data_IF_545665804744
#
_entry.id   IF_545665804744
#
_cell.length_a   1.000
_cell.length_b   1.000
_cell.length_c   1.000
_cell.angle_alpha   90.00
_cell.angle_beta   90.00
_cell.angle_gamma   90.00
#
_symmetry.space_group_name_H-M   'P 1'
#
loop_
_entity.id
_entity.type
_entity.pdbx_description
1 polymer ?
#
# COMPACT_ATOMS: atom_id res chain seq x y z
N UNK A 1 18.28 10.62 -27.17
CA UNK A 1 18.11 12.14 -25.96
C UNK A 1 16.71 11.90 -25.37
N UNK A 2 16.06 12.07 -25.85
CA UNK A 2 14.93 11.77 -25.89
C UNK A 2 13.93 10.12 -25.07
N UNK A 3 14.90 9.48 -25.68
CA UNK A 3 14.42 8.18 -25.17
C UNK A 3 15.16 7.68 -23.43
N UNK A 4 16.05 8.79 -23.13
CA UNK A 4 16.68 8.28 -21.56
C UNK A 4 15.57 8.89 -20.90
N UNK A 5 15.20 10.56 -21.26
CA UNK A 5 13.84 11.63 -20.39
C UNK A 5 12.68 10.51 -20.86
N UNK A 6 12.54 9.70 -21.16
CA UNK A 6 11.15 8.91 -21.61
C UNK A 6 11.45 7.95 -20.26
N UNK A 7 12.40 6.93 -20.13
CA UNK A 7 12.62 6.08 -19.05
C UNK A 7 12.80 6.52 -17.65
N UNK A 8 13.46 8.16 -17.54
CA UNK A 8 13.26 8.21 -16.29
C UNK A 8 12.24 9.12 -16.14
N UNK A 9 11.06 9.59 -16.77
CA UNK A 9 9.89 9.58 -16.51
C UNK A 9 8.99 8.29 -16.03
N UNK A 10 9.18 7.41 -16.85
CA UNK A 10 8.26 6.25 -16.48
C UNK A 10 9.29 5.91 -15.10
N UNK A 11 10.05 5.52 -14.92
CA UNK A 11 10.70 5.08 -13.80
C UNK A 11 9.88 6.31 -12.58
N UNK A 12 10.03 7.68 -12.77
CA UNK A 12 9.80 8.35 -11.57
C UNK A 12 8.07 8.44 -11.34
N UNK A 13 7.21 7.99 -12.82
CA UNK A 13 5.80 7.42 -12.55
C UNK A 13 5.55 6.07 -11.71
N UNK A 14 6.51 5.22 -11.81
CA UNK A 14 6.39 3.85 -11.28
C UNK A 14 6.55 3.91 -10.18
N UNK A 15 7.85 4.88 -9.78
CA UNK A 15 7.95 5.04 -7.96
C UNK A 15 7.13 6.03 -7.30
N UNK A 16 6.41 6.92 -7.90
CA UNK A 16 4.96 7.65 -7.44
C UNK A 16 4.04 6.86 -7.10
N UNK A 17 3.62 5.83 -8.03
CA UNK A 17 2.84 5.10 -8.03
C UNK A 17 3.19 4.09 -6.59
N UNK A 18 3.70 3.41 -6.80
CA UNK A 18 4.13 2.84 -5.86
C UNK A 18 4.54 3.32 -4.43
N UNK A 19 5.30 5.10 -4.57
CA UNK A 19 5.10 5.61 -3.35
C UNK A 19 3.63 5.50 -2.41
N UNK A 20 2.93 5.85 -3.44
CA UNK A 20 1.26 5.99 -2.87
C UNK A 20 0.56 4.68 -2.48
N UNK A 21 1.20 3.44 -3.23
CA UNK A 21 1.19 2.30 -2.48
C UNK A 21 1.88 1.70 -1.26
N UNK A 22 2.95 2.39 -1.15
CA UNK A 22 3.53 1.94 0.17
C UNK A 22 3.08 3.27 1.32
N UNK A 23 2.76 4.41 0.98
CA UNK A 23 1.93 5.01 1.77
C UNK A 23 0.76 4.46 2.40
N UNK A 24 -0.52 3.76 1.39
CA UNK A 24 -1.33 3.07 1.89
C UNK A 24 -1.31 2.45 2.65
N UNK A 25 -0.41 1.01 2.42
CA UNK A 25 0.18 0.16 3.17
C UNK A 25 0.45 0.94 4.74
N UNK A 26 1.43 1.46 4.76
CA UNK A 26 1.87 2.29 6.15
C UNK A 26 0.70 2.76 6.81
N UNK A 27 -0.54 3.17 6.44
CA UNK A 27 -1.33 3.76 7.16
C UNK A 27 -2.40 2.32 7.79
N UNK A 28 -2.47 0.96 6.80
CA UNK A 28 -2.66 -0.47 7.41
C UNK A 28 -2.06 -0.68 8.49
N UNK A 29 -0.60 -0.69 8.39
CA UNK A 29 0.15 -0.84 9.58
C UNK A 29 0.20 -0.15 10.61
N UNK A 30 -0.54 1.39 10.82
CA UNK A 30 -0.55 2.24 11.99
C UNK A 30 -1.82 2.17 12.17
N UNK A 31 -3.01 1.08 11.37
CA UNK A 31 -4.24 1.02 11.80
C UNK A 31 -3.81 -0.39 12.97
N UNK A 32 -3.25 -1.55 12.45
CA UNK A 32 -2.99 -2.68 13.03
C UNK A 32 -2.11 -2.72 14.65
N UNK A 33 -1.31 -1.41 14.56
CA UNK A 33 -0.73 -1.00 15.76
C UNK A 33 -1.35 -0.39 16.70
N UNK A 34 -2.19 0.34 16.44
CA UNK A 34 -3.51 0.99 17.20
C UNK A 34 -4.22 -0.17 17.88
N UNK A 35 -4.70 -1.16 16.90
CA UNK A 35 -5.42 -2.39 17.17
C UNK A 35 -4.78 -2.89 18.36
N UNK A 36 -3.05 -3.39 18.12
CA UNK A 36 -3.28 -4.07 19.04
C UNK A 36 -2.56 -3.65 20.81
N UNK A 37 -2.52 -1.91 20.15
CA UNK A 37 -2.04 -1.17 21.50
C UNK A 37 -3.54 -1.21 22.61
N UNK A 38 -5.06 -1.25 21.93
CA UNK A 38 -6.04 -1.25 22.68
C UNK A 38 -6.63 -2.11 23.05
N UNK A 39 -5.70 -3.64 22.42
CA UNK A 39 -6.38 -5.15 22.60
C UNK A 39 -5.84 -6.01 23.13
N UNK A 40 -4.56 -5.77 23.77
CA UNK A 40 -3.28 -6.57 23.87
C UNK A 40 -3.83 -8.20 23.89
N UNK A 41 -5.13 -8.14 24.35
CA UNK A 41 -5.46 -9.53 24.86
C UNK A 41 -5.64 -10.16 23.35
N UNK A 42 -6.49 -9.93 22.43
CA UNK A 42 -6.52 -9.85 21.12
C UNK A 42 -5.65 -9.72 19.63
N UNK A 43 -4.26 -10.55 20.16
CA UNK A 43 -3.38 -10.32 19.35
C UNK A 43 -4.40 -10.84 17.44
N UNK A 44 -4.72 -11.47 17.45
CA UNK A 44 -5.51 -12.04 16.53
C UNK A 44 -6.13 -11.03 15.41
N UNK A 45 -6.97 -10.03 16.43
CA UNK A 45 -7.42 -8.70 15.77
C UNK A 45 -6.44 -8.02 15.12
N UNK A 46 -5.11 -7.36 14.88
CA UNK A 46 -4.33 -6.69 14.57
C UNK A 46 -3.86 -7.42 13.48
N UNK A 47 -3.44 -8.91 13.56
CA UNK A 47 -3.39 -9.97 11.94
C UNK A 47 -4.25 -9.67 11.47
N UNK A 48 -5.68 -9.79 11.38
CA UNK A 48 -6.81 -9.73 10.71
C UNK A 48 -6.69 -7.89 9.89
N UNK A 49 -6.55 -7.32 10.84
CA UNK A 49 -6.82 -5.78 9.89
C UNK A 49 -5.36 -5.73 9.57
N UNK A 50 -4.09 -5.94 9.31
CA UNK A 50 -2.87 -6.10 8.46
C UNK A 50 -3.19 -7.02 7.21
N UNK A 51 -3.65 -8.38 7.24
CA UNK A 51 -4.18 -8.98 6.21
C UNK A 51 -5.38 -8.48 5.39
N UNK A 52 -6.59 -7.92 6.16
CA UNK A 52 -7.75 -7.53 5.06
C UNK A 52 -7.26 -6.38 4.53
N UNK A 53 -6.63 -5.32 5.34
CA UNK A 53 -5.96 -3.91 5.21
C UNK A 53 -4.94 -4.41 3.43
N UNK A 54 -3.64 -5.23 4.15
CA UNK A 54 -3.47 -5.21 3.08
C UNK A 54 -3.59 -5.94 1.49
N UNK A 55 -4.98 -7.05 1.53
CA UNK A 55 -5.28 -7.78 0.50
C UNK A 55 -6.05 -6.31 0.06
N UNK A 56 -6.60 -5.67 0.63
CA UNK A 56 -7.56 -4.75 0.20
C UNK A 56 -6.76 -3.45 -0.78
N UNK A 57 -5.49 -2.84 -0.03
CA UNK A 57 -4.69 -1.90 -0.72
C UNK A 57 -3.90 -2.98 -1.94
N UNK A 58 -4.05 -3.91 -2.14
CA UNK A 58 -3.34 -4.80 -3.56
C UNK A 58 -4.31 -5.05 -4.54
N UNK A 59 -5.72 -5.29 -3.78
CA UNK A 59 -6.93 -5.02 -4.58
C UNK A 59 -7.39 -4.24 -5.58
N UNK A 60 -7.53 -2.98 -4.54
CA UNK A 60 -7.27 -1.32 -4.77
C UNK A 60 -6.74 -0.93 -6.33
N UNK A 61 -4.81 -1.22 -6.06
CA UNK A 61 -3.98 -1.12 -6.79
C UNK A 61 -4.29 -1.74 -8.15
N UNK A 62 -4.20 -3.28 -8.07
CA UNK A 62 -4.31 -3.98 -9.01
C UNK A 62 -5.87 -3.50 -9.65
N UNK A 63 -6.44 -3.13 -9.28
CA UNK A 63 -7.82 -2.72 -9.89
C UNK A 63 -8.10 -1.16 -10.73
N UNK A 64 -7.18 -0.04 -9.85
CA UNK A 64 -6.71 1.04 -10.50
C UNK A 64 -5.83 1.21 -11.67
N UNK A 65 -5.27 0.30 -11.62
CA UNK A 65 -4.24 0.28 -12.76
C UNK A 65 -5.10 -0.46 -14.12
N UNK A 66 -5.95 -1.53 -13.92
CA UNK A 66 -6.56 -1.96 -14.82
C UNK A 66 -7.24 -1.14 -15.46
N UNK A 67 -8.08 -0.29 -15.05
CA UNK A 67 -8.82 0.69 -15.72
C UNK A 67 -8.38 1.68 -16.04
N UNK A 68 -6.99 2.09 -16.26
CA UNK A 68 -6.28 3.34 -16.85
C UNK A 68 -5.80 2.65 -18.33
#
# INVERSE_FOLDING_TARGET
MKTLVNIFRELAGLFIDDGLFALALSVVVVLAAIVAAIAPAVPIAAGVVLLVGCLGVLLGNVTSTGTR
#
